data_IF_420406548445
#
_entry.id   IF_420406548445
#
_cell.length_a   1.000
_cell.length_b   1.000
_cell.length_c   1.000
_cell.angle_alpha   90.00
_cell.angle_beta   90.00
_cell.angle_gamma   90.00
#
_symmetry.space_group_name_H-M   'P 1'
#
loop_
_entity.id
_entity.type
_entity.pdbx_description
1 polymer ?
#
# COMPACT_ATOMS: atom_id res chain seq x y z
N UNK A 1 -63.74 -26.22 1.54
CA UNK A 1 -62.80 -25.65 1.01
C UNK A 1 -62.99 -24.29 -0.12
N UNK A 2 -62.63 -23.21 0.83
CA UNK A 2 -62.23 -22.31 0.13
C UNK A 2 -61.23 -21.52 -1.05
N UNK A 3 -61.66 -21.10 -1.83
CA UNK A 3 -60.94 -20.97 -2.88
C UNK A 3 -59.93 -20.10 -2.99
N UNK A 4 -58.87 -19.69 -3.58
CA UNK A 4 -57.99 -18.49 -3.42
C UNK A 4 -58.60 -17.20 -4.26
N UNK A 5 -60.61 -17.51 -4.56
CA UNK A 5 -60.80 -15.93 -5.14
C UNK A 5 -61.21 -15.58 -4.13
N UNK A 6 -61.75 -16.64 -2.42
CA UNK A 6 -62.25 -15.60 -1.42
C UNK A 6 -61.22 -14.93 -0.59
N UNK A 7 -60.19 -16.14 -0.73
CA UNK A 7 -58.97 -15.02 0.14
C UNK A 7 -58.45 -13.53 -0.07
N UNK A 8 -58.70 -13.24 -1.26
CA UNK A 8 -58.24 -11.89 -2.54
C UNK A 8 -59.44 -11.24 -2.31
N UNK A 9 -60.64 -11.48 -2.17
CA UNK A 9 -61.68 -10.40 -1.96
C UNK A 9 -61.94 -10.09 -0.15
N UNK A 10 -61.45 -11.29 0.38
CA UNK A 10 -61.18 -10.71 2.00
C UNK A 10 -60.22 -9.69 2.50
N UNK A 11 -59.02 -9.91 1.62
CA UNK A 11 -57.66 -9.04 1.79
C UNK A 11 -58.26 -7.77 1.34
N UNK A 12 -58.87 -7.74 0.36
CA UNK A 12 -59.52 -6.48 -0.26
C UNK A 12 -60.29 -5.55 0.49
N UNK A 13 -60.83 -6.30 1.30
CA UNK A 13 -62.00 -5.78 2.18
C UNK A 13 -61.26 -5.55 3.42
N UNK A 14 -59.57 -5.62 4.07
CA UNK A 14 -59.46 -5.66 4.85
C UNK A 14 -59.88 -6.43 5.92
N UNK A 15 -60.26 -7.68 6.08
CA UNK A 15 -61.31 -8.59 6.86
C UNK A 15 -59.53 -9.56 7.85
N UNK A 16 -58.14 -9.85 6.53
CA UNK A 16 -57.61 -10.69 7.06
C UNK A 16 -56.17 -9.73 6.45
N UNK A 17 -55.09 -10.25 7.07
CA UNK A 17 -53.73 -9.78 6.97
C UNK A 17 -52.85 -11.09 6.46
N UNK A 18 -51.60 -11.03 5.72
CA UNK A 18 -51.26 -11.49 5.58
C UNK A 18 -49.73 -11.88 6.96
N UNK A 19 -49.49 -13.13 7.07
CA UNK A 19 -48.59 -13.80 8.42
C UNK A 19 -47.41 -13.31 7.71
N UNK A 20 -46.12 -12.66 8.35
CA UNK A 20 -45.21 -12.33 7.95
C UNK A 20 -44.19 -13.49 7.62
N UNK A 21 -44.29 -13.05 6.08
CA UNK A 21 -42.86 -14.10 5.39
C UNK A 21 -42.04 -12.95 4.66
N UNK A 22 -40.96 -12.22 5.19
CA UNK A 22 -40.48 -11.27 5.02
C UNK A 22 -40.06 -10.73 3.56
N UNK A 23 -40.87 -9.85 2.96
CA UNK A 23 -41.19 -9.43 1.32
C UNK A 23 -40.75 -8.07 1.56
N UNK A 24 -39.36 -7.51 1.37
CA UNK A 24 -39.19 -6.63 1.21
C UNK A 24 -39.68 -5.58 0.42
N UNK A 25 -40.17 -4.46 0.91
CA UNK A 25 -40.64 -3.30 -0.11
C UNK A 25 -40.00 -3.25 -1.39
N UNK A 26 -40.75 -2.92 -2.16
CA UNK A 26 -40.02 -2.30 -3.69
C UNK A 26 -39.42 -1.42 -3.19
N UNK A 27 -37.92 -1.02 -3.54
CA UNK A 27 -36.87 -0.29 -3.74
C UNK A 27 -37.31 0.89 -4.33
N UNK A 28 -37.50 2.17 -3.70
CA UNK A 28 -37.44 3.35 -3.85
C UNK A 28 -36.43 3.59 -4.59
N UNK A 29 -35.66 3.08 -5.58
CA UNK A 29 -34.62 3.70 -6.33
C UNK A 29 -34.34 4.95 -6.66
N UNK A 30 -33.11 5.64 -5.48
CA UNK A 30 -33.07 6.63 -5.30
C UNK A 30 -32.62 7.20 -6.58
N UNK A 31 -32.88 7.91 -7.52
CA UNK A 31 -31.93 8.42 -8.67
C UNK A 31 -30.75 8.53 -8.18
N UNK A 32 -29.51 8.37 -9.08
CA UNK A 32 -27.85 8.81 -8.84
C UNK A 32 -27.89 10.08 -9.30
N UNK A 33 -28.11 10.93 -8.67
CA UNK A 33 -28.11 12.55 -9.08
C UNK A 33 -27.40 12.98 -9.34
N UNK A 34 -26.43 12.29 -10.53
CA UNK A 34 -25.37 12.91 -11.27
C UNK A 34 -25.06 12.37 -12.50
N UNK A 35 -26.13 11.93 -13.04
CA UNK A 35 -26.06 11.47 -14.62
C UNK A 35 -25.66 12.47 -15.31
N UNK A 36 -24.95 13.14 -16.34
CA UNK A 36 -25.06 13.75 -17.04
C UNK A 36 -25.37 13.42 -18.56
N UNK A 37 -26.20 14.29 -19.12
CA UNK A 37 -27.07 13.76 -20.10
C UNK A 37 -26.65 14.40 -21.13
N UNK A 38 -25.88 15.67 -21.01
CA UNK A 38 -25.59 16.79 -22.37
C UNK A 38 -26.35 17.61 -22.76
N UNK A 39 -26.46 17.92 -23.67
CA UNK A 39 -27.24 18.77 -24.58
C UNK A 39 -28.29 18.30 -25.64
N UNK A 40 -28.91 19.00 -26.04
CA UNK A 40 -29.68 19.21 -27.59
C UNK A 40 -29.20 19.08 -28.86
N UNK A 41 -27.97 19.06 -29.18
CA UNK A 41 -27.37 19.38 -29.91
C UNK A 41 -26.81 18.16 -31.54
N UNK A 42 -27.06 17.63 -31.70
CA UNK A 42 -27.36 16.69 -32.89
C UNK A 42 -28.32 16.87 -33.67
N UNK A 43 -28.67 16.19 -34.69
CA UNK A 43 -29.97 16.54 -35.64
C UNK A 43 -30.80 15.65 -35.78
N UNK A 44 -30.50 14.48 -34.48
CA UNK A 44 -31.41 13.35 -33.78
C UNK A 44 -32.27 14.01 -32.79
N UNK A 45 -31.56 15.13 -31.98
CA UNK A 45 -32.16 15.55 -30.68
C UNK A 45 -33.91 15.54 -30.75
N UNK A 46 -34.36 15.26 -29.42
CA UNK A 46 -35.55 15.87 -29.73
C UNK A 46 -36.47 14.64 -30.35
N UNK A 47 -36.58 13.92 -31.04
CA UNK A 47 -36.98 13.01 -32.01
C UNK A 47 -38.00 11.64 -31.32
N UNK A 48 -37.70 11.92 -30.04
CA UNK A 48 -38.51 10.70 -29.34
C UNK A 48 -37.60 9.38 -29.00
N UNK A 49 -36.49 9.11 -29.66
CA UNK A 49 -35.63 8.46 -29.01
C UNK A 49 -34.06 8.76 -28.28
N UNK A 50 -33.46 7.40 -27.82
CA UNK A 50 -32.23 8.35 -27.24
C UNK A 50 -31.24 7.78 -28.14
N UNK A 51 -30.64 8.91 -28.57
CA UNK A 51 -29.49 8.85 -29.45
C UNK A 51 -28.00 8.60 -29.17
N UNK A 52 -27.75 8.68 -27.59
CA UNK A 52 -26.57 9.33 -27.06
C UNK A 52 -26.38 7.43 -26.60
N UNK A 53 -25.14 7.16 -27.47
CA UNK A 53 -24.55 5.81 -27.50
C UNK A 53 -24.05 5.48 -26.23
N UNK A 54 -24.02 5.88 -24.73
CA UNK A 54 -24.14 5.48 -23.71
C UNK A 54 -25.06 4.89 -22.83
N UNK A 55 -26.06 5.30 -23.87
CA UNK A 55 -27.35 4.24 -23.22
C UNK A 55 -27.74 3.12 -24.25
N UNK A 56 -28.70 1.73 -23.38
CA UNK A 56 -29.31 1.16 -24.15
C UNK A 56 -30.94 0.77 -23.83
N UNK A 57 -31.33 0.17 -24.27
CA UNK A 57 -32.89 -0.46 -23.79
C UNK A 57 -34.05 -0.12 -25.07
N UNK A 58 -35.16 -0.15 -24.50
CA UNK A 58 -36.16 0.07 -25.89
C UNK A 58 -36.60 1.04 -26.28
N UNK A 59 -36.02 2.46 -25.40
CA UNK A 59 -36.06 3.83 -25.68
C UNK A 59 -35.02 4.19 -26.46
N UNK A 60 -34.12 3.59 -26.48
CA UNK A 60 -32.91 3.82 -27.78
C UNK A 60 -33.03 4.37 -28.88
N UNK A 61 -32.69 4.95 -29.65
CA UNK A 61 -32.33 4.77 -31.19
C UNK A 61 -32.24 3.40 -31.68
N UNK A 62 -32.11 2.98 -32.78
CA UNK A 62 -32.17 1.92 -33.48
C UNK A 62 -30.71 1.83 -34.33
N UNK A 63 -29.68 3.23 -34.44
CA UNK A 63 -28.87 3.11 -34.74
C UNK A 63 -28.14 4.46 -34.17
N UNK A 64 -27.06 4.15 -33.39
CA UNK A 64 -26.53 4.56 -32.29
C UNK A 64 -25.12 4.99 -32.75
N UNK A 65 -24.88 5.92 -33.17
CA UNK A 65 -23.71 6.83 -33.48
C UNK A 65 -22.80 7.76 -32.50
N UNK A 66 -21.70 7.04 -32.62
CA UNK A 66 -20.76 8.34 -31.62
C UNK A 66 -20.73 9.73 -31.84
N UNK A 67 -21.18 10.10 -32.36
CA UNK A 67 -21.10 11.38 -32.92
C UNK A 67 -22.29 11.87 -32.34
N UNK A 68 -23.09 11.15 -31.61
CA UNK A 68 -24.41 11.75 -30.98
C UNK A 68 -24.20 11.77 -29.30
N UNK A 69 -22.89 11.36 -28.96
CA UNK A 69 -23.07 11.34 -27.48
C UNK A 69 -22.74 12.15 -26.98
N UNK A 70 -23.79 12.38 -25.63
CA UNK A 70 -24.50 13.75 -24.83
C UNK A 70 -25.00 15.01 -25.72
N UNK A 71 -25.57 14.01 -27.02
CA UNK A 71 -26.38 15.59 -28.00
C UNK A 71 -27.95 15.54 -27.77
N UNK A 72 -28.45 14.07 -27.17
CA UNK A 72 -29.65 14.55 -27.16
C UNK A 72 -30.16 13.89 -25.86
N UNK A 73 -30.35 14.83 -24.86
CA UNK A 73 -30.41 15.04 -23.52
C UNK A 73 -31.84 15.14 -23.09
N UNK A 74 -33.01 15.20 -24.07
CA UNK A 74 -33.98 15.66 -23.57
C UNK A 74 -34.38 14.48 -23.54
N UNK A 75 -34.46 13.53 -24.95
CA UNK A 75 -35.44 12.06 -24.94
C UNK A 75 -34.50 10.86 -23.84
N UNK A 76 -32.84 11.29 -24.08
CA UNK A 76 -32.18 10.12 -22.97
C UNK A 76 -32.75 10.51 -21.47
N UNK A 77 -32.38 11.42 -20.98
CA UNK A 77 -33.64 11.90 -19.71
C UNK A 77 -34.98 11.32 -19.80
N UNK A 78 -35.92 11.83 -20.25
CA UNK A 78 -37.14 11.24 -20.28
C UNK A 78 -36.98 9.63 -20.51
N UNK A 79 -36.53 8.82 -21.20
CA UNK A 79 -36.57 7.47 -21.57
C UNK A 79 -35.63 6.64 -20.26
N UNK A 80 -34.63 7.55 -19.80
CA UNK A 80 -33.58 6.98 -18.53
C UNK A 80 -34.81 6.98 -17.00
N UNK A 81 -35.46 8.24 -16.95
CA UNK A 81 -36.35 8.03 -15.71
C UNK A 81 -38.23 7.56 -16.24
N UNK A 82 -38.35 6.87 -17.53
CA UNK A 82 -39.16 6.06 -17.68
C UNK A 82 -38.57 4.84 -17.73
N UNK A 83 -37.36 4.18 -17.40
CA UNK A 83 -37.14 3.10 -17.09
C UNK A 83 -36.87 2.33 -18.74
N UNK A 84 -37.12 2.75 -19.87
CA UNK A 84 -36.76 2.35 -20.91
C UNK A 84 -35.48 2.03 -21.35
N UNK A 85 -34.36 2.71 -21.33
CA UNK A 85 -33.13 3.48 -21.51
C UNK A 85 -32.11 2.63 -20.10
N UNK A 86 -31.31 2.03 -20.00
CA UNK A 86 -29.82 2.64 -19.04
C UNK A 86 -28.36 2.89 -19.24
N UNK A 87 -28.12 3.25 -19.03
CA UNK A 87 -26.73 3.78 -18.95
C UNK A 87 -25.90 2.29 -19.15
N UNK A 88 -25.16 2.04 -20.37
CA UNK A 88 -24.19 0.86 -20.48
C UNK A 88 -23.32 0.80 -19.04
N UNK A 89 -23.30 1.52 -19.11
CA UNK A 89 -21.77 1.91 -17.78
C UNK A 89 -22.66 1.60 -16.08
N UNK A 90 -24.12 1.68 -15.81
CA UNK A 90 -24.78 2.10 -15.10
C UNK A 90 -26.05 0.28 -15.72
N UNK A 91 -25.29 -0.38 -15.84
CA UNK A 91 -25.77 -1.96 -15.71
C UNK A 91 -25.45 -2.06 -14.38
N UNK A 92 -26.36 -2.09 -13.14
CA UNK A 92 -26.34 -2.99 -11.94
C UNK A 92 -25.45 -3.90 -12.74
N UNK A 93 -24.20 -4.24 -12.30
CA UNK A 93 -23.92 -5.59 -12.10
C UNK A 93 -24.29 -6.55 -11.38
N UNK A 94 -24.85 -7.61 -11.71
CA UNK A 94 -25.66 -8.92 -10.53
C UNK A 94 -24.79 -8.84 -10.02
N UNK A 95 -24.68 -8.67 -8.71
CA UNK A 95 -22.85 -9.38 -7.63
C UNK A 95 -22.52 -10.40 -8.37
N UNK A 96 -21.17 -10.19 -9.36
CA UNK A 96 -20.54 -11.31 -9.38
C UNK A 96 -20.33 -12.50 -8.28
N UNK A 97 -21.07 -13.38 -8.74
CA UNK A 97 -20.89 -14.85 -7.67
C UNK A 97 -19.85 -15.15 -7.85
N UNK A 98 -18.54 -14.82 -6.68
CA UNK A 98 -17.25 -15.54 -6.85
C UNK A 98 -17.91 -16.68 -6.88
N UNK A 99 -17.27 -17.58 -7.75
CA UNK A 99 -17.41 -18.60 -8.11
C UNK A 99 -17.28 -19.66 -6.17
N UNK A 100 -17.89 -20.26 -5.84
CA UNK A 100 -17.91 -20.52 -4.31
C UNK A 100 -16.86 -21.73 -4.44
N UNK A 101 -16.21 -22.45 -3.75
CA UNK A 101 -15.50 -23.46 -3.69
C UNK A 101 -16.35 -25.27 -3.97
N UNK A 102 -17.40 -25.09 -4.36
CA UNK A 102 -18.50 -26.28 -5.06
C UNK A 102 -18.77 -26.29 -6.57
N UNK A 103 -18.38 -24.91 -7.15
CA UNK A 103 -18.36 -24.40 -8.63
C UNK A 103 -17.25 -24.77 -9.06
N UNK A 104 -16.09 -24.96 -8.64
CA UNK A 104 -14.84 -24.98 -9.61
C UNK A 104 -14.41 -26.75 -9.32
N UNK A 105 -14.00 -26.99 -10.21
CA UNK A 105 -13.26 -27.99 -11.03
C UNK A 105 -11.50 -28.13 -10.50
N UNK A 106 -11.61 -28.64 -9.42
CA UNK A 106 -9.74 -28.39 -8.55
C UNK A 106 -9.33 -29.73 -9.14
N UNK A 107 -9.90 -30.60 -10.14
CA UNK A 107 -8.85 -31.68 -10.69
C UNK A 107 -8.89 -32.93 -9.49
N UNK A 108 -7.50 -33.54 -9.34
CA UNK A 108 -6.84 -34.63 -8.48
C UNK A 108 -5.50 -34.25 -8.00
N UNK A 109 -5.05 -35.07 -7.60
CA UNK A 109 -2.96 -34.71 -6.81
C UNK A 109 -2.18 -35.95 -7.42
N UNK A 110 -2.33 -35.77 -8.60
CA UNK A 110 -1.17 -36.40 -9.16
C UNK A 110 0.22 -36.19 -9.99
N UNK A 111 0.48 -34.88 -9.78
CA UNK A 111 1.72 -33.91 -9.87
C UNK A 111 2.67 -34.33 -9.12
N UNK A 112 3.96 -34.22 -9.07
CA UNK A 112 4.84 -34.60 -8.09
C UNK A 112 5.00 -33.75 -7.11
N UNK A 113 4.38 -32.56 -7.34
CA UNK A 113 4.51 -31.31 -6.27
C UNK A 113 2.91 -31.17 -5.41
N UNK A 114 2.03 -31.70 -6.05
CA UNK A 114 0.59 -32.33 -4.96
C UNK A 114 1.30 -32.36 -3.47
N UNK A 115 0.40 -31.54 -2.82
CA UNK A 115 0.12 -31.93 -1.57
C UNK A 115 1.40 -31.23 -0.73
N UNK A 116 1.94 -30.34 -1.34
CA UNK A 116 3.50 -29.58 -0.84
C UNK A 116 3.41 -28.40 0.00
N UNK A 117 1.65 -27.96 0.26
CA UNK A 117 1.17 -26.72 0.90
C UNK A 117 0.98 -25.86 0.15
N UNK A 118 1.80 -25.33 -1.49
CA UNK A 118 0.98 -24.75 -1.97
C UNK A 118 0.48 -25.06 -3.25
N UNK A 119 -0.20 -24.37 -4.24
CA UNK A 119 -1.51 -24.23 -5.04
C UNK A 119 -0.36 -24.68 -6.74
N UNK A 120 0.06 -25.15 -6.76
CA UNK A 120 0.59 -25.59 -8.72
C UNK A 120 -0.08 -25.53 -9.44
N UNK A 121 -1.62 -25.49 -9.54
CA UNK A 121 -2.24 -25.30 -10.36
C UNK A 121 -2.40 -24.03 -10.94
N UNK A 122 -1.91 -24.11 -13.07
CA UNK A 122 -1.68 -22.64 -13.06
C UNK A 122 -3.26 -21.65 -13.75
N UNK A 123 -3.83 -22.13 -13.12
CA UNK A 123 -5.48 -22.02 -13.30
C UNK A 123 -5.90 -20.79 -12.10
N UNK A 124 -4.74 -21.24 -10.91
CA UNK A 124 -4.89 -20.34 -9.76
C UNK A 124 -3.78 -19.21 -9.73
N UNK A 125 -4.06 -17.72 -8.93
CA UNK A 125 -3.01 -17.09 -8.56
C UNK A 125 -3.43 -16.68 -7.40
N UNK A 126 -2.19 -16.19 -6.46
CA UNK A 126 -2.35 -15.48 -5.27
C UNK A 126 -1.40 -15.97 -4.38
N UNK A 127 -1.27 -15.38 -3.08
CA UNK A 127 0.05 -15.56 -2.05
C UNK A 127 0.17 -17.20 -1.88
N UNK A 128 -0.94 -18.33 -2.01
CA UNK A 128 -1.02 -19.45 -1.83
C UNK A 128 -0.58 -20.30 -2.84
N UNK A 129 -0.46 -19.82 -4.19
CA UNK A 129 0.43 -20.24 -5.79
C UNK A 129 2.00 -20.65 -5.23
N UNK A 130 2.33 -21.49 -6.08
CA UNK A 130 3.40 -22.23 -5.60
C UNK A 130 4.28 -20.57 -6.66
N UNK A 131 5.92 -20.48 -6.44
CA UNK A 131 6.53 -19.55 -7.16
C UNK A 131 6.87 -20.01 -8.21
N UNK A 132 6.74 -20.88 -9.10
CA UNK A 132 6.82 -21.85 -10.15
C UNK A 132 5.55 -22.60 -11.03
N UNK A 133 4.71 -21.82 -12.35
CA UNK A 133 3.58 -22.64 -12.36
C UNK A 133 3.66 -23.08 -13.21
N UNK A 134 3.47 -24.48 -13.68
CA UNK A 134 3.76 -25.18 -15.26
C UNK A 134 2.85 -25.40 -15.24
N UNK A 135 2.56 -25.50 -17.06
CA UNK A 135 1.36 -26.04 -17.58
C UNK A 135 0.71 -27.64 -17.22
N UNK A 136 2.01 -28.18 -17.20
CA UNK A 136 1.98 -29.99 -16.43
C UNK A 136 1.40 -30.18 -15.51
N UNK A 137 1.40 -29.14 -14.45
CA UNK A 137 0.58 -29.23 -12.93
C UNK A 137 -1.16 -28.60 -13.13
N UNK A 138 -1.42 -28.22 -14.21
CA UNK A 138 -2.97 -27.38 -14.36
C UNK A 138 -3.73 -29.05 -14.10
N UNK A 139 -4.48 -28.66 -12.61
CA UNK A 139 -5.38 -29.78 -12.38
C UNK A 139 -5.07 -31.54 -11.68
N UNK A 140 -3.67 -30.68 -11.03
CA UNK A 140 -2.89 -31.97 -10.26
C UNK A 140 -2.81 -31.80 -9.08
N UNK A 141 -2.86 -30.48 -8.76
CA UNK A 141 -2.86 -30.49 -7.06
C UNK A 141 -3.97 -29.38 -6.24
N UNK A 142 -4.91 -30.88 -6.11
CA UNK A 142 -6.71 -30.48 -6.20
C UNK A 142 -6.86 -29.87 -4.38
N UNK A 143 -5.82 -30.55 -3.51
CA UNK A 143 -5.85 -30.38 -2.50
C UNK A 143 -5.49 -29.11 -1.47
N UNK A 144 -4.34 -28.62 -1.86
CA UNK A 144 -4.07 -27.29 -2.00
C UNK A 144 -4.50 -26.21 -2.40
N UNK A 145 -4.72 -26.37 -3.77
CA UNK A 145 -5.77 -25.75 -4.44
C UNK A 145 -7.24 -25.02 -4.09
N UNK A 146 -7.85 -26.40 -3.91
CA UNK A 146 -8.91 -26.41 -2.69
C UNK A 146 -8.69 -25.53 -1.19
N UNK A 147 -7.74 -25.76 -0.90
CA UNK A 147 -7.41 -25.47 0.74
C UNK A 147 -7.52 -23.71 0.53
N UNK A 148 -6.26 -23.15 -0.12
CA UNK A 148 -5.61 -22.16 -0.50
C UNK A 148 -7.14 -21.24 -1.27
N UNK A 149 -8.03 -21.82 -2.07
CA UNK A 149 -8.83 -21.31 -2.23
C UNK A 149 -10.11 -20.72 -1.40
N UNK A 150 -10.54 -21.84 -0.57
CA UNK A 150 -11.45 -21.38 0.57
C UNK A 150 -10.69 -20.67 1.39
N UNK A 151 -9.20 -20.41 1.17
CA UNK A 151 -8.24 -19.57 2.89
C UNK A 151 -8.89 -18.42 2.33
N UNK A 152 -8.88 -18.38 1.05
CA UNK A 152 -8.85 -17.13 0.27
C UNK A 152 -7.53 -16.52 0.07
N UNK A 153 -6.51 -17.61 -0.02
CA UNK A 153 -5.02 -17.12 -0.51
C UNK A 153 -4.68 -17.02 -2.00
N UNK A 154 -5.84 -17.85 -2.66
CA UNK A 154 -5.67 -17.80 -3.97
C UNK A 154 -7.11 -17.76 -4.67
N UNK A 155 -6.95 -17.34 -5.60
CA UNK A 155 -8.36 -17.28 -6.83
C UNK A 155 -8.03 -17.52 -8.45
N UNK A 156 -8.88 -18.30 -8.91
CA UNK A 156 -9.43 -18.80 -10.31
C UNK A 156 -9.37 -17.65 -11.42
N UNK A 157 -8.37 -18.04 -11.85
CA UNK A 157 -7.97 -17.27 -13.47
C UNK A 157 -8.89 -17.76 -14.16
N UNK A 158 -10.23 -16.76 -14.28
CA UNK A 158 -10.99 -16.56 -15.36
C UNK A 158 -10.88 -16.57 -16.76
N UNK A 159 -10.64 -18.15 -17.57
CA UNK A 159 -10.37 -17.90 -18.77
C UNK A 159 -11.36 -17.07 -19.50
N UNK A 160 -11.12 -15.43 -20.36
CA UNK A 160 -11.56 -14.90 -21.08
C UNK A 160 -12.50 -13.75 -20.30
N UNK A 161 -12.28 -13.36 -19.55
CA UNK A 161 -12.75 -12.10 -18.98
C UNK A 161 -11.88 -11.47 -18.00
N UNK A 162 -11.25 -10.16 -18.62
CA UNK A 162 -10.85 -9.14 -17.67
C UNK A 162 -10.41 -9.44 -16.21
N UNK A 163 -9.98 -9.44 -15.55
CA UNK A 163 -9.22 -9.77 -14.20
C UNK A 163 -10.12 -8.22 -13.48
N UNK A 164 -10.49 -8.93 -12.62
CA UNK A 164 -11.03 -7.81 -11.36
C UNK A 164 -9.48 -7.16 -11.31
N UNK A 165 -9.32 -6.07 -11.98
CA UNK A 165 -7.93 -4.98 -11.73
C UNK A 165 -7.78 -5.06 -9.97
N UNK A 166 -6.82 -5.67 -9.72
CA UNK A 166 -6.15 -4.84 -8.30
C UNK A 166 -6.54 -3.24 -8.59
N UNK A 167 -7.22 -2.84 -7.81
CA UNK A 167 -7.81 -1.65 -7.68
C UNK A 167 -6.58 -0.70 -8.88
N UNK A 168 -6.96 -0.79 -10.02
CA UNK A 168 -6.48 0.33 -11.70
C UNK A 168 -6.61 1.50 -11.34
N UNK A 169 -6.04 2.30 -10.95
CA UNK A 169 -5.97 3.75 -11.11
C UNK A 169 -6.69 3.71 -12.11
N UNK A 170 -7.66 4.57 -12.06
CA UNK A 170 -8.84 5.09 -13.46
C UNK A 170 -7.64 5.64 -14.51
N UNK A 171 -7.75 4.87 -16.04
CA UNK A 171 -6.43 5.20 -16.71
C UNK A 171 -6.87 6.71 -17.32
N UNK A 172 -7.61 7.57 -16.81
CA UNK A 172 -7.76 9.17 -16.87
C UNK A 172 -7.09 10.37 -15.48
N UNK A 173 -6.94 8.90 -14.46
CA UNK A 173 -6.34 9.23 -13.65
C UNK A 173 -4.47 9.58 -13.55
N UNK A 174 -4.23 8.52 -14.38
CA UNK A 174 -2.64 8.74 -14.86
C UNK A 174 -2.38 9.52 -15.48
N UNK A 175 -1.13 9.76 -15.45
CA UNK A 175 -0.28 11.16 -15.90
C UNK A 175 0.97 10.41 -16.74
N UNK A 176 0.96 9.77 -18.12
CA UNK A 176 1.36 9.18 -18.70
C UNK A 176 2.49 9.99 -19.43
N UNK A 177 2.61 10.94 -19.14
CA UNK A 177 3.25 12.00 -19.96
C UNK A 177 3.44 12.15 -21.90
N UNK A 178 4.70 12.18 -22.07
CA UNK A 178 4.78 12.34 -23.58
C UNK A 178 5.72 11.66 -24.35
N UNK A 179 6.48 11.45 -25.13
CA UNK A 179 7.28 10.69 -26.04
C UNK A 179 8.50 11.10 -26.41
N UNK A 180 8.91 12.12 -25.51
CA UNK A 180 10.22 12.73 -25.50
C UNK A 180 11.83 11.92 -25.09
N UNK A 181 12.07 10.72 -25.31
CA UNK A 181 12.68 9.54 -24.35
C UNK A 181 13.69 8.86 -25.80
N UNK A 182 14.89 8.73 -25.83
CA UNK A 182 15.47 8.08 -26.90
C UNK A 182 14.56 6.55 -27.08
N UNK A 183 13.86 6.22 -25.62
CA UNK A 183 13.20 4.78 -25.85
C UNK A 183 12.01 4.81 -26.26
N UNK A 184 11.25 6.03 -26.47
CA UNK A 184 9.81 5.80 -26.33
C UNK A 184 9.54 5.45 -27.76
N UNK A 185 8.12 4.42 -27.68
CA UNK A 185 8.13 3.74 -29.09
C UNK A 185 8.59 2.99 -29.08
N UNK A 186 9.18 1.88 -28.40
CA UNK A 186 10.11 0.91 -28.77
C UNK A 186 9.03 -0.41 -28.42
N UNK A 187 8.24 -0.54 -27.82
CA UNK A 187 7.62 -1.89 -27.82
C UNK A 187 7.26 -2.25 -26.10
N UNK A 188 8.22 -1.53 -25.18
CA UNK A 188 8.38 -1.61 -23.90
C UNK A 188 7.77 -0.26 -22.99
N UNK A 189 7.56 -0.27 -21.73
CA UNK A 189 7.12 0.24 -21.04
C UNK A 189 8.30 1.02 -20.20
N UNK A 190 9.24 2.30 -20.16
CA UNK A 190 10.77 2.76 -20.05
C UNK A 190 10.04 3.86 -18.56
N UNK A 191 9.17 4.08 -18.38
CA UNK A 191 8.74 5.06 -17.41
C UNK A 191 8.99 4.01 -16.15
N UNK A 192 9.63 4.22 -15.24
CA UNK A 192 10.20 3.64 -13.88
C UNK A 192 9.26 4.18 -13.38
N UNK A 193 7.96 4.62 -13.03
CA UNK A 193 6.54 4.67 -12.43
C UNK A 193 5.92 3.02 -12.72
N UNK A 194 6.42 2.47 -13.77
CA UNK A 194 5.90 1.33 -13.64
C UNK A 194 6.46 -0.10 -13.65
N UNK A 195 5.70 -1.32 -13.56
CA UNK A 195 6.33 -2.43 -13.22
C UNK A 195 5.88 -3.56 -13.71
N UNK A 196 5.90 -4.72 -14.47
CA UNK A 196 4.98 -5.66 -14.54
C UNK A 196 6.16 -6.11 -15.82
N UNK A 197 5.72 -7.20 -16.67
CA UNK A 197 6.03 -7.96 -17.85
C UNK A 197 6.20 -7.23 -19.03
N UNK A 198 5.53 -5.96 -19.07
CA UNK A 198 5.65 -4.56 -20.25
C UNK A 198 6.15 -3.90 -19.72
N UNK A 199 7.04 -3.82 -18.55
CA UNK A 199 8.32 -2.70 -18.67
C UNK A 199 9.61 -3.05 -18.92
N UNK A 200 10.32 -1.88 -19.74
CA UNK A 200 11.70 -2.23 -19.91
C UNK A 200 12.60 -2.98 -18.74
N UNK A 201 13.58 -3.43 -18.92
CA UNK A 201 14.34 -4.13 -18.55
C UNK A 201 15.49 -3.17 -17.54
N UNK A 202 15.14 -2.65 -17.69
CA UNK A 202 16.36 -1.59 -17.75
C UNK A 202 15.92 0.18 -17.26
N UNK A 203 15.81 0.47 -16.44
CA UNK A 203 14.49 1.42 -16.18
C UNK A 203 15.12 2.53 -15.72
N UNK A 204 15.53 3.77 -15.87
CA UNK A 204 16.04 5.11 -15.65
C UNK A 204 15.35 6.61 -15.14
N UNK A 205 15.06 7.27 -14.20
CA UNK A 205 14.98 8.03 -13.33
C UNK A 205 14.55 9.24 -14.92
N UNK A 206 15.10 9.17 -15.44
CA UNK A 206 15.26 10.54 -16.71
C UNK A 206 14.23 10.17 -17.72
N UNK A 207 13.85 8.75 -17.88
CA UNK A 207 12.87 7.92 -18.70
C UNK A 207 11.24 8.19 -18.26
N UNK A 208 11.24 8.92 -16.59
CA UNK A 208 9.86 9.48 -16.10
C UNK A 208 9.36 10.31 -17.16
N UNK A 209 7.88 9.85 -17.30
CA UNK A 209 7.19 10.58 -18.21
C UNK A 209 7.22 10.68 -19.95
N UNK A 210 8.24 9.90 -20.14
CA UNK A 210 8.73 10.33 -21.28
C UNK A 210 8.77 8.97 -22.51
N UNK A 211 7.86 8.19 -21.92
CA UNK A 211 7.47 7.15 -22.69
C UNK A 211 5.83 6.59 -22.66
N UNK A 212 5.00 7.45 -22.95
CA UNK A 212 3.43 7.21 -22.21
C UNK A 212 2.94 6.78 -23.67
N UNK A 213 3.14 6.10 -25.00
CA UNK A 213 2.46 5.49 -26.24
C UNK A 213 2.92 4.49 -25.51
N UNK A 214 3.92 4.27 -24.94
CA UNK A 214 4.23 2.32 -24.63
C UNK A 214 3.95 1.85 -23.36
N UNK A 215 3.97 2.80 -22.44
CA UNK A 215 2.92 2.58 -21.22
C UNK A 215 1.57 2.64 -21.06
N UNK A 216 0.58 3.38 -21.97
CA UNK A 216 -0.37 3.75 -21.83
C UNK A 216 -0.74 1.87 -22.61
N UNK A 217 -0.23 1.66 -23.35
CA UNK A 217 -0.99 0.44 -24.32
C UNK A 217 -0.49 -0.79 -23.39
N UNK A 218 0.64 -0.89 -22.78
CA UNK A 218 0.87 -1.79 -21.65
C UNK A 218 0.01 -1.76 -19.91
N UNK A 219 -0.09 -0.50 -19.89
CA UNK A 219 -1.14 -0.38 -18.47
C UNK A 219 -2.62 -1.06 -19.24
N UNK A 220 -3.05 -0.57 -20.51
CA UNK A 220 -4.19 -0.95 -20.80
C UNK A 220 -4.23 -2.37 -21.30
N UNK A 221 -2.90 -3.06 -21.56
CA UNK A 221 -3.18 -4.58 -21.67
C UNK A 221 -2.92 -5.46 -20.44
N UNK A 222 -2.69 -4.44 -18.97
CA UNK A 222 -2.33 -5.23 -17.87
C UNK A 222 -1.46 -5.71 -17.69
N UNK A 223 -0.42 -5.57 -18.49
CA UNK A 223 0.93 -5.96 -18.81
C UNK A 223 2.14 -4.91 -18.04
N UNK A 224 1.63 -3.64 -17.25
CA UNK A 224 2.07 -3.18 -16.38
C UNK A 224 1.36 -2.42 -15.78
N UNK A 225 1.68 -2.79 -14.31
CA UNK A 225 0.71 -1.33 -13.51
C UNK A 225 1.84 -0.21 -13.06
N UNK A 226 1.19 0.85 -12.38
CA UNK A 226 1.73 1.70 -11.39
C UNK A 226 2.26 1.28 -10.20
N UNK A 227 3.92 1.57 -10.15
CA UNK A 227 4.34 1.18 -8.99
C UNK A 227 3.47 2.18 -8.02
N UNK A 228 2.68 1.83 -7.00
CA UNK A 228 2.36 2.92 -6.19
C UNK A 228 3.81 2.83 -5.67
N UNK A 229 4.26 3.92 -5.42
CA UNK A 229 5.30 4.72 -4.55
C UNK A 229 5.40 4.08 -3.16
N UNK A 230 5.97 3.25 -2.61
CA UNK A 230 5.71 2.32 -1.30
C UNK A 230 4.13 2.38 -0.86
N UNK A 231 3.00 1.60 -1.52
CA UNK A 231 1.68 1.82 -1.02
C UNK A 231 1.01 3.20 -0.21
N UNK A 232 0.82 4.17 -1.17
CA UNK A 232 0.03 5.24 -0.46
C UNK A 232 -1.03 4.56 -0.17
N UNK A 233 -1.16 4.07 1.78
CA UNK A 233 -2.25 3.64 2.27
C UNK A 233 -3.59 4.42 1.97
N UNK A 234 -4.32 3.98 1.47
CA UNK A 234 -5.58 4.96 1.69
C UNK A 234 -5.80 5.60 2.79
N UNK A 235 -5.41 7.05 1.94
CA UNK A 235 -5.21 8.03 3.06
C UNK A 235 -6.48 7.86 4.35
N UNK A 236 -5.32 7.33 5.50
CA UNK A 236 -6.95 7.67 6.41
C UNK A 236 -6.95 8.68 7.49
N UNK A 237 -8.07 9.06 7.44
CA UNK A 237 -8.51 10.51 7.77
C UNK A 237 -7.90 10.46 8.95
N UNK A 238 -6.74 10.25 9.47
CA UNK A 238 -6.68 10.62 11.01
C UNK A 238 -6.73 11.79 11.59
N UNK A 239 -7.44 11.92 12.58
CA UNK A 239 -8.00 13.33 13.12
C UNK A 239 -6.77 14.07 13.36
N UNK A 240 -6.53 15.14 13.40
CA UNK A 240 -5.60 16.00 13.26
C UNK A 240 -4.91 15.50 14.55
N UNK A 241 -5.97 15.82 15.39
CA UNK A 241 -5.54 15.12 16.97
C UNK A 241 -4.88 13.96 16.91
N UNK A 242 -4.77 13.23 16.14
CA UNK A 242 -4.32 11.69 16.80
C UNK A 242 -2.84 11.96 15.83
N UNK A 243 -2.18 13.15 14.76
CA UNK A 243 -1.25 13.13 14.72
C UNK A 243 0.20 13.32 15.19
N UNK A 244 1.03 13.04 15.37
CA UNK A 244 2.41 13.46 16.01
C UNK A 244 3.10 14.09 15.15
N UNK A 245 2.76 15.16 15.19
CA UNK A 245 3.99 16.28 14.69
C UNK A 245 5.33 16.64 14.87
N UNK A 246 5.48 16.42 15.98
CA UNK A 246 6.91 16.02 16.71
C UNK A 246 6.99 17.71 17.68
N UNK A 247 8.64 18.10 16.98
CA UNK A 247 8.93 19.38 17.68
C UNK A 247 9.66 20.30 16.54
N UNK A 248 10.14 21.58 16.98
CA UNK A 248 10.99 22.58 15.63
C UNK A 248 12.39 22.68 16.22
N UNK A 249 12.60 21.50 15.70
CA UNK A 249 14.43 20.73 15.96
C UNK A 249 15.30 21.08 14.98
N UNK A 250 14.63 20.47 13.52
CA UNK A 250 15.23 20.58 12.55
C UNK A 250 15.73 22.05 12.05
N UNK A 251 17.00 22.24 10.99
CA UNK A 251 17.51 23.30 10.41
C UNK A 251 16.45 23.73 9.37
N UNK A 252 15.63 23.13 9.30
CA UNK A 252 14.37 23.40 8.20
C UNK A 252 13.08 23.64 8.99
N UNK A 253 12.92 23.38 10.53
CA UNK A 253 11.67 23.71 10.99
C UNK A 253 11.04 25.17 11.05
N UNK A 254 10.18 25.91 10.75
CA UNK A 254 9.42 27.33 10.74
C UNK A 254 9.67 27.93 9.25
N UNK A 255 10.44 27.48 8.14
CA UNK A 255 10.92 27.74 6.78
C UNK A 255 9.64 28.38 6.37
N UNK A 256 8.37 27.72 6.27
CA UNK A 256 6.96 27.54 5.62
C UNK A 256 6.64 26.95 5.08
N UNK A 257 7.43 25.49 4.73
CA UNK A 257 6.96 24.17 4.07
C UNK A 257 7.44 23.46 5.31
N UNK A 258 6.33 21.84 5.16
CA UNK A 258 6.36 20.63 6.02
C UNK A 258 7.70 19.85 5.38
N UNK A 259 8.55 20.03 6.62
CA UNK A 259 10.12 18.58 5.82
C UNK A 259 9.79 17.83 6.42
N UNK A 260 8.54 17.29 6.81
CA UNK A 260 8.03 16.16 7.36
C UNK A 260 7.94 14.79 6.11
N UNK A 261 8.87 13.76 5.77
CA UNK A 261 8.83 13.03 5.12
C UNK A 261 7.61 11.62 5.35
N UNK A 262 6.92 12.43 6.86
CA UNK A 262 5.64 11.45 6.73
C UNK A 262 4.42 12.12 6.13
N UNK A 263 4.53 13.26 5.60
CA UNK A 263 3.58 14.36 4.91
C UNK A 263 3.46 14.05 3.18
N UNK A 264 2.33 14.11 2.29
CA UNK A 264 2.31 14.54 1.03
C UNK A 264 1.59 16.01 0.80
N UNK A 265 1.70 16.48 -0.37
CA UNK A 265 1.44 17.56 -0.92
C UNK A 265 1.57 19.03 -1.33
N UNK A 266 1.28 19.35 -2.22
CA UNK A 266 2.38 20.91 -2.13
C UNK A 266 2.26 21.81 -1.60
N UNK A 267 2.10 22.04 0.17
CA UNK A 267 2.76 22.29 1.55
C UNK A 267 3.97 21.33 1.98
N UNK A 268 4.34 20.34 1.37
CA UNK A 268 5.66 19.71 2.06
C UNK A 268 6.68 20.03 0.89
N UNK A 269 8.04 20.06 1.53
CA UNK A 269 9.19 20.16 1.24
C UNK A 269 9.63 19.61 0.00
N UNK A 270 10.19 20.15 -1.02
CA UNK A 270 10.12 19.23 -2.44
C UNK A 270 11.32 18.43 -2.29
N UNK A 271 12.04 18.57 -1.16
CA UNK A 271 13.09 17.17 -0.80
C UNK A 271 12.56 17.17 1.05
N UNK A 272 12.04 16.54 1.47
CA UNK A 272 11.57 15.74 2.59
C UNK A 272 12.66 14.61 2.84
N UNK A 273 13.28 14.65 4.21
CA UNK A 273 14.40 13.91 4.43
C UNK A 273 14.07 12.85 5.41
N UNK A 274 14.08 11.88 5.94
CA UNK A 274 14.19 10.71 6.96
C UNK A 274 14.60 11.47 8.15
N UNK A 275 15.57 12.64 8.18
CA UNK A 275 16.04 13.24 9.02
C UNK A 275 15.10 13.74 10.04
N UNK A 276 14.14 14.70 9.07
CA UNK A 276 13.48 15.59 9.24
C UNK A 276 11.77 15.19 9.72
N UNK A 277 11.84 13.37 10.16
CA UNK A 277 10.62 13.12 10.75
C UNK A 277 10.33 13.56 11.97
N UNK A 278 9.14 14.10 12.71
CA UNK A 278 8.78 14.88 13.57
C UNK A 278 9.71 16.57 14.28
N UNK A 279 10.45 17.05 13.56
CA UNK A 279 11.17 17.77 13.70
C UNK A 279 10.84 18.82 12.83
N UNK A 280 9.87 19.42 12.20
CA UNK A 280 9.02 20.87 11.86
C UNK A 280 7.40 20.67 11.69
N UNK A 281 7.39 20.65 13.53
CA UNK A 281 6.11 20.79 13.84
C UNK A 281 4.96 21.77 13.35
N UNK A 282 5.70 22.78 13.39
CA UNK A 282 5.15 23.79 13.49
C UNK A 282 4.14 24.02 11.52
N UNK A 283 5.42 24.03 10.59
CA UNK A 283 4.87 24.13 9.35
C UNK A 283 4.01 22.77 9.06
N UNK A 284 4.26 21.36 9.25
CA UNK A 284 3.51 20.39 8.95
C UNK A 284 2.35 20.57 9.49
N UNK A 285 1.80 20.59 10.58
CA UNK A 285 0.44 21.21 11.59
C UNK A 285 -0.07 22.62 10.57
N UNK A 286 0.80 23.56 9.89
CA UNK A 286 -0.20 24.48 9.26
C UNK A 286 -0.55 24.33 8.14
N UNK A 287 -0.13 22.93 7.34
CA UNK A 287 -0.05 22.40 5.82
C UNK A 287 -0.76 21.99 6.44
N UNK A 288 -1.58 20.85 7.04
CA UNK A 288 -2.26 19.90 7.40
C UNK A 288 -4.12 20.69 7.64
N UNK A 289 -3.61 21.54 7.97
CA UNK A 289 -4.98 22.72 8.58
C UNK A 289 -5.19 23.37 7.27
N UNK A 290 -4.14 24.19 6.71
CA UNK A 290 -4.58 24.00 5.32
C UNK A 290 -5.21 23.37 4.12
N UNK A 291 -5.28 22.12 4.49
CA UNK A 291 -5.30 20.96 3.72
C UNK A 291 -4.43 21.20 2.37
N UNK A 292 -3.21 21.58 2.87
CA UNK A 292 -1.94 21.20 1.68
C UNK A 292 -0.53 20.48 1.61
N UNK A 293 -1.27 19.70 3.13
CA UNK A 293 -0.29 18.10 3.84
C UNK A 293 -1.23 17.33 3.84
N UNK A 294 -0.88 15.97 3.79
CA UNK A 294 -1.77 15.18 4.01
C UNK A 294 -0.80 13.74 4.11
N UNK A 295 -1.01 13.53 5.73
CA UNK A 295 -0.19 12.85 6.32
C UNK A 295 -0.25 11.10 6.21
N UNK A 296 0.79 10.60 5.59
CA UNK A 296 0.51 9.59 4.93
C UNK A 296 0.90 7.72 5.58
N UNK A 297 1.10 8.59 6.61
CA UNK A 297 1.18 7.25 7.47
C UNK A 297 2.63 7.11 8.46
N UNK A 298 2.70 6.14 9.15
CA UNK A 298 4.60 6.60 9.95
C UNK A 298 5.39 5.63 8.82
N UNK A 299 6.45 6.67 8.71
CA UNK A 299 7.48 5.91 8.12
C UNK A 299 8.80 5.96 9.06
N UNK A 300 9.13 4.13 8.87
CA UNK A 300 10.44 4.49 9.35
C UNK A 300 11.69 4.61 8.01
N UNK A 301 12.73 5.11 8.34
CA UNK A 301 13.82 5.43 7.78
C UNK A 301 14.02 4.55 6.55
N UNK A 302 14.22 5.09 5.39
CA UNK A 302 14.30 3.45 4.47
C UNK A 302 14.96 2.72 4.87
N UNK A 303 14.66 1.27 4.27
CA UNK A 303 15.62 0.22 4.26
C UNK A 303 16.08 -0.03 3.56
N UNK A 304 16.25 0.22 2.39
CA UNK A 304 16.99 -0.22 1.03
C UNK A 304 18.30 0.29 0.99
N UNK A 305 18.83 1.38 1.91
CA UNK A 305 19.96 2.01 1.93
C UNK A 305 20.59 1.41 3.31
N UNK A 306 19.88 0.52 4.41
CA UNK A 306 20.82 -0.19 5.69
C UNK A 306 21.35 -1.50 5.18
N UNK A 307 22.46 -1.57 5.74
CA UNK A 307 23.13 -2.99 6.09
C UNK A 307 22.84 -3.52 6.80
N UNK A 308 21.63 -4.66 6.25
CA UNK A 308 21.14 -5.86 6.86
C UNK A 308 21.92 -6.71 7.39
N UNK A 309 23.02 -7.04 6.73
CA UNK A 309 24.24 -8.04 7.28
C UNK A 309 23.83 -9.42 6.14
N UNK A 310 24.18 -10.50 6.72
CA UNK A 310 23.91 -11.89 5.98
C UNK A 310 23.17 -12.97 7.26
N UNK A 311 22.24 -13.88 7.01
CA UNK A 311 22.32 -15.03 7.91
C UNK A 311 23.00 -16.15 8.07
N UNK A 312 23.93 -15.35 8.87
CA UNK A 312 25.33 -16.46 9.65
C UNK A 312 24.75 -16.76 10.77
N UNK A 313 23.99 -16.35 11.33
CA UNK A 313 23.77 -16.56 12.93
C UNK A 313 23.38 -18.02 13.19
N UNK A 314 23.09 -19.02 14.15
CA UNK A 314 22.09 -19.87 14.29
C UNK A 314 20.89 -19.73 14.45
N UNK A 315 20.82 -18.56 14.81
CA UNK A 315 19.16 -17.94 14.81
C UNK A 315 18.94 -17.06 13.83
N UNK A 316 19.26 -17.15 12.87
CA UNK A 316 19.23 -16.35 11.44
C UNK A 316 18.07 -17.45 10.97
N UNK A 317 17.05 -16.80 10.25
CA UNK A 317 15.39 -17.71 9.71
C UNK A 317 15.05 -18.27 10.94
N UNK A 318 14.78 -17.21 11.94
CA UNK A 318 14.05 -18.42 13.40
C UNK A 318 12.61 -17.16 13.57
N UNK A 319 12.46 -16.39 12.83
CA UNK A 319 11.30 -15.51 12.38
C UNK A 319 11.43 -14.04 13.68
N UNK A 320 12.55 -14.36 14.44
CA UNK A 320 12.81 -13.43 15.30
C UNK A 320 13.83 -12.14 14.87
N UNK A 321 14.32 -10.76 15.07
CA UNK A 321 15.09 -10.34 14.45
C UNK A 321 16.25 -10.01 15.43
N UNK A 322 17.21 -11.13 15.72
CA UNK A 322 18.60 -11.31 16.71
C UNK A 322 19.37 -10.47 16.52
N UNK A 323 19.80 -9.31 15.63
CA UNK A 323 20.45 -8.22 16.08
C UNK A 323 20.19 -6.94 16.10
N UNK A 324 20.99 -7.03 17.64
CA UNK A 324 21.51 -6.09 18.59
C UNK A 324 20.91 -4.66 17.92
N UNK A 325 21.26 -4.25 16.66
CA UNK A 325 21.00 -2.75 16.01
C UNK A 325 19.79 -2.48 16.08
N UNK A 326 18.88 -3.34 16.21
CA UNK A 326 17.29 -3.10 16.28
C UNK A 326 16.49 -3.40 17.31
N UNK A 327 15.59 -2.26 17.58
CA UNK A 327 14.42 -2.25 18.52
C UNK A 327 13.26 -3.01 18.08
N UNK A 328 12.34 -3.05 18.68
CA UNK A 328 10.91 -3.39 18.66
C UNK A 328 10.55 -4.72 19.21
N UNK A 329 8.85 -4.69 19.16
CA UNK A 329 8.46 -6.42 19.29
C UNK A 329 8.75 -7.15 18.72
N UNK A 330 9.32 -7.44 17.12
CA UNK A 330 9.63 -8.23 16.10
C UNK A 330 11.18 -8.71 16.65
N UNK A 331 11.84 -7.62 17.56
CA UNK A 331 13.34 -8.30 18.06
C UNK A 331 13.07 -9.59 19.10
N UNK A 332 14.50 -10.16 19.09
CA UNK A 332 14.66 -11.09 20.50
C UNK A 332 14.89 -10.14 21.65
N UNK A 333 14.26 -10.69 22.66
CA UNK A 333 14.35 -10.53 23.95
C UNK A 333 15.57 -10.69 24.55
N UNK A 334 16.56 -11.01 23.80
CA UNK A 334 18.10 -10.90 24.60
C UNK A 334 18.93 -11.36 23.26
N UNK A 335 19.73 -10.23 22.81
CA UNK A 335 20.57 -9.70 21.71
C UNK A 335 21.85 -9.90 22.19
N UNK A 336 22.66 -10.84 21.09
CA UNK A 336 23.87 -10.91 21.81
C UNK A 336 24.46 -9.79 20.82
N UNK A 337 25.88 -9.50 21.18
CA UNK A 337 26.79 -9.03 20.40
C UNK A 337 27.34 -9.85 18.99
N UNK A 338 27.26 -11.05 19.60
CA UNK A 338 27.82 -12.06 17.92
C UNK A 338 26.79 -12.39 16.58
N UNK A 339 25.69 -11.70 17.14
CA UNK A 339 24.21 -12.13 16.60
C UNK A 339 24.08 -10.87 15.53
N UNK A 340 25.49 -9.70 16.02
CA UNK A 340 25.10 -8.37 14.72
C UNK A 340 25.49 -8.43 13.35
N UNK A 341 25.09 -8.06 12.31
CA UNK A 341 24.87 -8.58 10.82
C UNK A 341 24.70 -9.67 10.53
N UNK A 342 24.45 -10.44 11.61
CA UNK A 342 24.22 -12.27 11.33
C UNK A 342 22.50 -12.91 11.12
N UNK A 343 21.68 -12.18 10.94
CA UNK A 343 20.49 -12.39 11.03
C UNK A 343 19.28 -11.69 9.97
N UNK A 344 19.98 -11.00 9.24
CA UNK A 344 19.35 -10.24 7.79
C UNK A 344 18.09 -10.46 7.72
N UNK A 345 17.30 -11.73 7.12
CA UNK A 345 16.11 -12.05 6.41
C UNK A 345 14.79 -11.67 7.73
N UNK A 346 15.07 -11.85 9.02
CA UNK A 346 13.98 -11.65 9.66
C UNK A 346 14.10 -10.53 10.23
N UNK A 347 15.46 -9.68 10.69
CA UNK A 347 15.20 -8.00 10.77
C UNK A 347 14.87 -7.27 9.36
N UNK A 348 15.18 -7.56 8.18
CA UNK A 348 14.22 -6.88 6.99
C UNK A 348 12.84 -7.36 7.15
N UNK A 349 12.40 -8.28 7.54
CA UNK A 349 10.95 -8.59 7.57
C UNK A 349 9.84 -7.70 8.40
N UNK A 350 11.14 -7.52 9.85
CA UNK A 350 10.42 -7.21 10.83
C UNK A 350 10.30 -5.70 11.05
N UNK A 351 11.19 -5.13 9.82
CA UNK A 351 11.01 -3.48 9.66
C UNK A 351 10.28 -3.38 8.42
N UNK A 352 9.93 -4.38 7.88
CA UNK A 352 9.15 -4.22 6.63
C UNK A 352 7.40 -4.23 7.11
N UNK A 353 7.27 -5.19 8.52
CA UNK A 353 6.13 -5.21 9.06
C UNK A 353 6.03 -4.35 9.84
N UNK A 354 6.73 -2.91 10.11
CA UNK A 354 6.59 -2.01 11.38
C UNK A 354 6.71 -2.60 12.35
N UNK A 355 7.47 -3.94 12.98
CA UNK A 355 7.52 -4.52 14.14
C UNK A 355 8.82 -4.58 14.82
N UNK A 356 10.16 -4.11 14.03
CA UNK A 356 11.19 -3.52 14.51
C UNK A 356 11.46 -2.58 13.64
N UNK A 357 12.41 -1.77 14.41
CA UNK A 357 12.99 -0.39 13.63
C UNK A 357 14.84 -0.44 13.87
N UNK A 358 15.78 0.56 13.41
CA UNK A 358 16.92 0.52 13.34
C UNK A 358 17.24 1.39 14.56
N UNK A 359 17.92 1.10 15.25
CA UNK A 359 18.40 1.83 16.43
C UNK A 359 18.93 3.34 15.43
N UNK A 360 18.98 4.57 16.04
CA UNK A 360 19.29 5.83 15.07
C UNK A 360 20.97 5.76 15.19
N UNK A 361 21.43 5.37 16.41
CA UNK A 361 23.26 5.58 16.37
C UNK A 361 23.75 4.41 15.36
N UNK A 362 23.14 3.82 14.83
CA UNK A 362 23.57 2.48 14.07
C UNK A 362 22.88 3.17 12.73
N UNK A 363 22.64 4.24 12.33
CA UNK A 363 22.49 4.37 10.90
C UNK A 363 23.83 5.75 10.31
N UNK A 364 23.67 5.93 9.19
CA UNK A 364 24.70 7.00 8.29
C UNK A 364 24.26 8.35 8.97
N UNK A 365 23.03 8.20 9.31
CA UNK A 365 22.72 10.08 8.87
C UNK A 365 22.88 10.44 10.76
N UNK A 366 22.50 9.06 11.83
CA UNK A 366 23.23 9.75 13.31
C UNK A 366 24.60 9.98 13.16
N UNK A 367 25.45 9.43 12.55
CA UNK A 367 26.90 9.35 12.11
C UNK A 367 27.17 10.92 11.95
N UNK A 368 26.44 11.73 10.33
CA UNK A 368 27.14 12.31 10.41
C UNK A 368 26.39 13.58 10.87
N UNK A 369 25.44 13.71 11.86
CA UNK A 369 25.02 15.01 12.08
C UNK A 369 26.23 15.30 13.57
N UNK A 370 27.40 14.43 13.82
CA UNK A 370 28.48 14.32 14.39
C UNK A 370 28.99 15.93 14.03
N UNK A 371 29.52 17.03 14.97
CA UNK A 371 30.01 16.62 16.56
C UNK A 371 28.67 16.87 17.52
N UNK A 372 28.17 15.86 18.14
CA UNK A 372 27.18 16.06 19.28
C UNK A 372 27.77 17.23 20.56
N UNK A 373 26.27 18.01 20.70
CA UNK A 373 26.67 18.68 22.15
C UNK A 373 26.66 17.87 23.73
N UNK A 374 27.61 17.59 24.33
CA UNK A 374 28.63 16.80 25.06
C UNK A 374 28.11 17.66 26.78
N UNK A 375 27.48 19.03 26.53
CA UNK A 375 27.70 19.63 27.71
C UNK A 375 26.96 19.25 28.68
N UNK A 376 25.33 18.92 28.58
CA UNK A 376 24.73 18.43 28.86
C UNK A 376 24.77 16.75 30.04
N UNK A 377 25.60 16.20 29.79
CA UNK A 377 25.79 14.98 30.07
C UNK A 377 26.93 14.55 31.29
N UNK A 378 26.68 14.02 32.14
CA UNK A 378 27.40 13.38 33.32
C UNK A 378 28.10 12.10 32.68
N UNK A 379 29.27 12.46 31.99
CA UNK A 379 30.32 11.17 31.49
C UNK A 379 30.83 10.43 32.51
N UNK A 380 31.26 11.21 34.24
CA UNK A 380 31.97 10.62 35.58
C UNK A 380 33.54 10.83 35.79
N UNK A 381 34.23 9.66 35.70
CA UNK A 381 35.44 9.91 35.73
C UNK A 381 35.73 8.47 35.27
N UNK A 382 37.46 8.38 34.65
CA UNK A 382 38.04 7.19 34.28
C UNK A 382 38.85 5.86 35.11
N UNK A 383 38.00 5.83 36.42
CA UNK A 383 37.89 4.68 37.54
C UNK A 383 38.04 3.44 37.22
N UNK A 384 37.84 2.83 35.89
CA UNK A 384 37.46 1.75 36.09
C UNK A 384 39.05 1.05 35.03
N UNK A 385 38.65 -0.08 35.06
CA UNK A 385 40.07 -0.80 34.41
C UNK A 385 40.09 -0.70 32.66
N UNK A 386 39.08 -0.39 32.32
CA UNK A 386 38.57 -0.48 31.02
C UNK A 386 38.77 0.96 30.55
N UNK A 387 38.63 1.97 31.21
CA UNK A 387 38.81 3.48 30.79
C UNK A 387 40.12 3.72 30.40
N UNK A 388 39.97 4.98 29.01
CA UNK A 388 41.01 4.83 28.04
C UNK A 388 41.81 3.69 27.31
N UNK A 389 40.68 2.75 27.18
CA UNK A 389 40.81 1.61 25.78
C UNK A 389 40.24 1.76 24.59
N UNK A 390 39.86 2.71 24.06
CA UNK A 390 38.95 3.74 22.95
C UNK A 390 38.20 3.30 22.44
N UNK A 391 37.42 2.63 23.54
CA UNK A 391 35.74 1.98 23.87
C UNK A 391 34.95 2.71 24.99
N UNK A 392 33.95 2.87 24.84
CA UNK A 392 32.77 2.99 25.71
C UNK A 392 31.98 1.75 26.46
N UNK A 393 32.77 1.86 27.82
CA UNK A 393 32.44 0.58 28.68
C UNK A 393 31.45 1.36 29.83
N UNK A 394 30.59 2.51 29.18
CA UNK A 394 29.98 2.89 30.71
C UNK A 394 27.91 2.07 30.05
N UNK A 395 27.81 0.99 30.52
CA UNK A 395 26.49 0.81 30.23
C UNK A 395 25.20 1.65 29.80
N UNK A 396 25.43 3.26 30.25
CA UNK A 396 24.10 3.81 29.95
C UNK A 396 24.20 3.91 28.38
N UNK A 397 25.45 3.86 27.73
CA UNK A 397 25.38 4.24 26.36
C UNK A 397 25.23 3.08 25.15
N UNK A 398 24.97 3.27 23.94
CA UNK A 398 24.85 1.82 23.26
C UNK A 398 25.41 2.64 21.82
N UNK A 399 25.78 1.98 20.86
CA UNK A 399 26.15 2.45 19.79
C UNK A 399 27.35 1.24 19.22
N UNK A 400 28.04 1.72 18.19
CA UNK A 400 29.42 1.07 17.49
C UNK A 400 30.66 1.32 18.17
N UNK A 401 30.81 2.65 19.11
CA UNK A 401 31.74 3.28 19.57
C UNK A 401 31.62 2.74 21.23
N UNK A 402 30.92 1.55 21.48
CA UNK A 402 30.79 1.14 23.05
C UNK A 402 31.31 -0.85 22.93
N UNK A 403 32.41 -0.46 24.51
CA UNK A 403 32.27 -1.78 24.53
C UNK A 403 31.62 -3.51 24.47
N UNK A 404 32.09 -4.39 23.86
CA UNK A 404 31.18 -5.54 23.30
C UNK A 404 30.55 -6.28 24.54
N UNK A 405 30.90 -5.89 25.80
CA UNK A 405 30.71 -6.24 26.96
C UNK A 405 30.84 -5.12 27.95
N UNK A 406 29.28 -4.70 28.70
CA UNK A 406 29.04 -3.63 29.33
C UNK A 406 28.74 -3.98 30.37
N UNK A 407 29.57 -3.55 31.68
CA UNK A 407 29.24 -4.31 32.89
C UNK A 407 28.78 -3.07 33.99
N UNK A 408 28.09 -3.53 34.89
CA UNK A 408 27.83 -2.25 35.56
C UNK A 408 28.52 -1.53 36.36
N UNK A 409 29.27 -2.56 37.10
CA UNK A 409 30.75 -1.55 37.39
C UNK A 409 31.39 -0.67 36.65
N UNK A 410 31.45 -0.38 35.84
CA UNK A 410 31.66 0.33 35.03
C UNK A 410 31.30 1.57 34.58
N UNK A 411 29.79 1.63 34.90
CA UNK A 411 29.09 3.05 34.83
C UNK A 411 29.56 4.20 35.31
N UNK A 412 29.72 5.45 34.64
CA UNK A 412 30.17 6.51 35.21
C UNK A 412 31.99 6.55 35.28
N UNK A 413 32.85 5.40 34.93
CA UNK A 413 33.78 5.52 35.22
C UNK A 413 35.08 5.20 33.89
N UNK A 414 34.18 5.61 32.68
CA UNK A 414 35.09 5.75 31.70
C UNK A 414 34.83 7.07 30.63
N UNK A 415 34.72 7.83 31.33
CA UNK A 415 34.54 9.62 31.08
C UNK A 415 34.88 9.93 29.74
N UNK A 416 36.22 10.04 29.55
CA UNK A 416 37.09 10.25 28.34
C UNK A 416 36.86 9.49 27.26
N UNK A 417 36.39 8.24 26.96
CA UNK A 417 36.15 6.98 25.61
C UNK A 417 34.37 7.40 25.40
N UNK A 418 33.39 7.48 26.38
CA UNK A 418 32.38 7.80 25.94
C UNK A 418 32.32 9.05 25.76
N UNK A 419 32.77 10.34 25.97
CA UNK A 419 32.66 11.14 25.81
C UNK A 419 33.12 11.48 24.09
N UNK A 420 34.15 11.33 24.24
CA UNK A 420 34.96 10.96 22.81
C UNK A 420 33.93 10.45 21.53
N UNK A 421 33.60 8.96 21.82
CA UNK A 421 32.35 8.66 21.32
C UNK A 421 30.90 9.18 21.20
N UNK A 422 30.82 9.81 21.76
CA UNK A 422 29.26 10.41 22.01
C UNK A 422 29.20 11.66 21.16
N UNK A 423 30.31 12.62 20.97
CA UNK A 423 30.81 13.71 20.21
C UNK A 423 31.47 13.34 18.88
N UNK A 424 31.57 12.13 18.36
CA UNK A 424 31.47 11.80 16.86
C UNK A 424 30.85 10.75 16.64
N UNK A 425 29.52 10.68 17.30
CA UNK A 425 28.25 10.17 16.94
C UNK A 425 28.06 8.49 16.90
N UNK A 426 29.02 8.18 17.54
CA UNK A 426 29.26 6.55 17.62
C UNK A 426 28.74 5.97 18.35
N UNK A 427 28.31 6.67 19.54
CA UNK A 427 27.71 5.92 20.59
C UNK A 427 26.33 7.10 21.16
N UNK A 428 25.22 6.97 21.83
CA UNK A 428 23.89 7.47 22.23
C UNK A 428 23.56 7.55 23.45
N UNK A 429 22.74 7.32 24.12
CA UNK A 429 22.55 7.41 25.67
C UNK A 429 21.17 6.20 25.52
N UNK A 430 20.99 5.19 26.14
CA UNK A 430 19.93 4.48 25.86
C UNK A 430 18.81 5.17 26.43
N UNK A 431 18.61 6.20 27.52
CA UNK A 431 17.44 6.95 27.42
C UNK A 431 16.67 7.57 26.32
N UNK A 432 17.83 7.66 25.72
CA UNK A 432 17.37 8.56 24.29
C UNK A 432 16.46 7.70 23.59
N UNK A 433 17.06 6.23 23.52
CA UNK A 433 16.04 5.25 22.59
C UNK A 433 14.45 5.39 23.08
N UNK A 434 14.95 5.01 24.91
CA UNK A 434 13.60 4.89 25.14
C UNK A 434 11.97 6.17 25.50
N UNK A 435 12.84 7.33 24.84
CA UNK A 435 12.21 8.73 24.96
C UNK A 435 11.77 8.94 23.36
N UNK A 436 12.11 8.05 22.47
CA UNK A 436 11.91 7.78 20.61
C UNK A 436 11.16 6.83 21.05
N UNK A 437 10.34 5.76 21.53
CA UNK A 437 9.84 4.76 21.69
C UNK A 437 8.49 5.08 22.59
#
# INVERSE_FOLDING_TARGET
MKDATDCRAAFEAGTVTLKDTGAIPPATITPPADIDFGDDSSEWAKDGECDDPRFTGPGSAQELVEADRMKDATDCRAAFEAGTVTLKDAAATPAATTPTAADIDFGDDSSEWAKDGECDDPRFTGAGSAQELVEADRMKDATDCRAAFEAGTVTLKETGASQPAATLTPIGEIDFGDDSSNWAKDGECDDPRFTGPGSATTLLDEDRLKDATDCRAAYEAGTVTLKTDAAATPAVSVPVSEINFGNDTSDWANDGECDDPRFTGPGVATTAIDLDIAKDATDCRAAVEAGTATYTGERVASSDAFDYGSDSSKWANDGECDDPRFTGIGTNKKLLGEDMYADATDCKAAVEAGTASVIAVYTPEYAAAAPYDSTGIDFGDNSSNYSNDDECDDPRFIGPGTATTLLDSDRMADANDCKAAYEAGTIMLREDLERGM
#
